data_IF_657948257041
#
_entry.id   IF_657948257041
#
_cell.length_a   1.000
_cell.length_b   1.000
_cell.length_c   1.000
_cell.angle_alpha   90.00
_cell.angle_beta   90.00
_cell.angle_gamma   90.00
#
_symmetry.space_group_name_H-M   'P 1'
#
loop_
_entity.id
_entity.type
_entity.pdbx_description
1 polymer ?
#
# COMPACT_ATOMS: atom_id res chain seq x y z
N UNK A 1 13.02 18.76 -66.69
CA UNK A 1 14.23 18.04 -67.89
C UNK A 1 15.19 17.59 -67.48
N UNK A 2 15.64 16.42 -67.49
CA UNK A 2 16.59 15.02 -66.74
C UNK A 2 17.62 15.57 -66.54
N UNK A 3 18.25 15.56 -65.80
CA UNK A 3 19.78 15.24 -66.02
C UNK A 3 20.50 14.38 -64.87
N UNK A 4 21.12 13.17 -65.94
CA UNK A 4 21.88 12.03 -65.27
C UNK A 4 23.10 12.71 -64.87
N UNK A 5 24.26 11.93 -64.77
CA UNK A 5 25.67 12.00 -64.09
C UNK A 5 25.94 11.14 -63.05
N UNK A 6 26.30 9.81 -62.85
CA UNK A 6 27.32 8.89 -63.34
C UNK A 6 28.57 8.74 -62.48
N UNK A 7 28.75 7.70 -61.99
CA UNK A 7 30.42 6.96 -61.37
C UNK A 7 31.42 7.76 -62.09
N UNK A 8 31.99 7.78 -61.43
CA UNK A 8 33.62 6.27 -61.60
C UNK A 8 34.01 5.89 -60.77
N UNK A 9 34.84 4.76 -61.17
CA UNK A 9 36.01 4.47 -60.80
C UNK A 9 36.76 4.33 -59.14
N UNK A 10 37.75 3.06 -59.09
CA UNK A 10 38.77 2.36 -59.76
C UNK A 10 39.32 1.25 -58.69
N UNK A 11 39.44 0.18 -59.20
CA UNK A 11 40.79 -0.65 -59.33
C UNK A 11 40.95 -1.46 -58.24
N UNK A 12 41.26 -2.40 -58.55
CA UNK A 12 42.51 -4.01 -58.35
C UNK A 12 42.65 -4.19 -57.02
N UNK A 13 42.46 -5.70 -56.14
CA UNK A 13 43.58 -6.10 -56.01
C UNK A 13 43.01 -7.44 -55.36
N UNK A 14 43.53 -8.27 -56.36
CA UNK A 14 43.57 -9.99 -56.49
C UNK A 14 44.77 -11.07 -56.24
N UNK A 15 44.62 -11.22 -54.86
CA UNK A 15 45.92 -12.31 -54.54
C UNK A 15 44.94 -13.24 -53.77
N UNK A 16 45.53 -14.46 -54.08
CA UNK A 16 44.62 -15.40 -53.58
C UNK A 16 45.39 -16.20 -51.97
N UNK A 17 44.86 -16.87 -51.15
CA UNK A 17 45.02 -18.34 -51.19
C UNK A 17 44.13 -19.18 -50.26
N UNK A 18 44.33 -20.23 -50.31
CA UNK A 18 43.50 -21.64 -49.60
C UNK A 18 43.63 -21.38 -48.07
N UNK A 19 42.32 -21.24 -47.25
CA UNK A 19 42.35 -21.68 -46.13
C UNK A 19 41.11 -22.93 -46.12
N UNK A 20 41.13 -23.94 -45.13
CA UNK A 20 40.41 -24.72 -44.62
C UNK A 20 39.20 -24.45 -44.42
N UNK A 21 38.12 -25.17 -44.51
CA UNK A 21 36.99 -25.49 -44.04
C UNK A 21 36.89 -26.15 -43.09
N UNK A 22 37.38 -25.49 -41.57
CA UNK A 22 37.34 -26.26 -40.29
C UNK A 22 35.63 -25.47 -39.32
N UNK A 23 34.99 -26.77 -39.24
CA UNK A 23 33.92 -26.43 -38.71
C UNK A 23 34.02 -26.47 -37.43
N UNK A 24 33.99 -25.19 -36.89
CA UNK A 24 34.16 -24.69 -35.31
C UNK A 24 32.73 -24.77 -34.62
N UNK A 25 32.23 -25.77 -34.13
CA UNK A 25 31.00 -25.31 -33.36
C UNK A 25 31.67 -24.80 -31.82
N UNK A 26 30.26 -23.78 -31.93
CA UNK A 26 30.72 -22.61 -30.96
C UNK A 26 30.16 -23.26 -29.60
N UNK A 27 31.21 -24.42 -29.08
CA UNK A 27 30.78 -24.32 -27.40
C UNK A 27 30.71 -23.33 -26.71
N UNK A 28 29.12 -22.85 -26.75
CA UNK A 28 28.60 -21.93 -25.74
C UNK A 28 29.14 -22.33 -24.60
N UNK A 29 30.06 -21.90 -23.81
CA UNK A 29 30.69 -22.21 -22.42
C UNK A 29 29.82 -20.81 -21.91
N UNK A 30 28.26 -21.20 -21.73
CA UNK A 30 28.05 -20.41 -20.60
C UNK A 30 28.73 -20.49 -19.06
N UNK A 31 29.57 -19.95 -18.98
CA UNK A 31 29.71 -19.38 -17.50
C UNK A 31 28.66 -18.99 -16.90
N UNK A 32 28.13 -19.97 -16.11
CA UNK A 32 27.24 -19.29 -14.80
C UNK A 32 27.93 -18.72 -14.03
N UNK A 33 28.36 -17.26 -14.34
CA UNK A 33 28.32 -16.49 -13.11
C UNK A 33 27.15 -16.39 -12.43
N UNK A 34 26.91 -17.62 -11.37
CA UNK A 34 25.85 -17.85 -10.21
C UNK A 34 26.76 -16.36 -9.03
N UNK A 35 25.55 -15.20 -9.72
CA UNK A 35 25.91 -14.51 -8.67
C UNK A 35 25.12 -14.99 -7.59
N UNK A 36 25.53 -15.30 -6.38
CA UNK A 36 25.49 -15.45 -5.36
C UNK A 36 25.01 -14.33 -4.63
N UNK A 37 23.75 -14.08 -4.80
CA UNK A 37 23.12 -13.00 -3.98
C UNK A 37 23.93 -13.73 -2.26
N UNK A 38 24.56 -12.74 -1.78
CA UNK A 38 24.73 -12.87 -0.55
C UNK A 38 23.53 -12.23 0.09
N UNK A 39 22.59 -13.21 0.83
CA UNK A 39 21.49 -13.28 1.36
C UNK A 39 21.89 -12.12 2.66
N UNK A 40 21.66 -10.59 1.90
CA UNK A 40 21.60 -9.96 3.37
C UNK A 40 21.62 -9.99 4.84
N UNK A 41 22.56 -10.26 6.09
CA UNK A 41 22.32 -10.70 7.30
C UNK A 41 21.71 -9.73 7.58
N UNK A 42 20.39 -10.30 8.02
CA UNK A 42 19.50 -9.67 8.99
C UNK A 42 19.75 -9.16 10.45
N UNK A 43 19.91 -7.97 10.51
CA UNK A 43 20.30 -7.72 12.32
C UNK A 43 19.78 -9.08 12.86
N UNK A 44 20.77 -9.54 14.23
CA UNK A 44 19.70 -10.19 14.96
C UNK A 44 19.38 -9.02 15.85
N UNK A 45 19.39 -7.89 15.93
CA UNK A 45 18.58 -7.48 17.25
C UNK A 45 17.19 -6.50 16.36
N UNK A 46 16.78 -7.19 15.10
CA UNK A 46 16.02 -6.19 14.34
C UNK A 46 14.66 -5.49 14.77
N UNK A 47 14.92 -4.22 14.79
CA UNK A 47 13.56 -3.61 15.79
C UNK A 47 12.79 -3.30 13.94
N UNK A 48 11.44 -3.45 14.20
CA UNK A 48 10.29 -3.02 13.18
C UNK A 48 9.55 -2.23 13.80
N UNK A 49 8.94 -0.92 13.17
CA UNK A 49 7.84 -0.06 13.69
C UNK A 49 6.65 -0.24 12.82
N UNK A 50 5.33 0.15 12.83
CA UNK A 50 4.33 0.46 11.62
C UNK A 50 3.73 1.29 12.30
N UNK A 51 3.22 2.23 10.99
CA UNK A 51 1.78 3.39 11.50
C UNK A 51 1.37 3.74 10.13
N UNK A 52 0.36 4.07 10.59
CA UNK A 52 -0.83 4.54 9.07
C UNK A 52 -2.44 4.13 9.78
N UNK A 53 -2.77 3.87 8.64
CA UNK A 53 -4.30 3.81 9.09
C UNK A 53 -4.67 2.54 9.56
N UNK A 54 -6.50 2.14 8.65
CA UNK A 54 -6.70 0.95 9.28
C UNK A 54 -6.07 -0.45 8.42
N UNK A 55 -5.84 -0.06 7.05
CA UNK A 55 -5.32 -1.49 6.52
C UNK A 55 -3.72 -1.81 7.37
N UNK A 56 -2.81 -1.22 8.23
CA UNK A 56 -1.74 -1.94 8.29
C UNK A 56 -1.91 -2.11 10.13
N UNK A 57 -3.28 -1.06 10.27
CA UNK A 57 -3.63 -1.81 12.11
C UNK A 57 -4.45 -3.28 11.42
N UNK A 58 -4.61 -3.73 10.61
CA UNK A 58 -5.23 -4.85 10.35
C UNK A 58 -6.84 -4.72 10.72
N UNK A 59 -7.64 -4.05 10.66
CA UNK A 59 -8.83 -3.84 10.79
C UNK A 59 -9.39 -5.03 10.27
N UNK A 60 -10.89 -5.35 11.29
CA UNK A 60 -11.59 -6.31 11.06
C UNK A 60 -11.29 -7.49 11.20
N UNK A 61 -10.01 -7.39 12.36
CA UNK A 61 -9.43 -8.63 13.05
C UNK A 61 -9.07 -8.20 14.58
N UNK A 62 -9.82 -8.55 15.36
CA UNK A 62 -9.39 -8.27 16.91
C UNK A 62 -8.32 -8.85 17.45
N UNK A 63 -7.62 -8.45 18.35
CA UNK A 63 -6.32 -8.75 19.00
C UNK A 63 -6.34 -10.23 19.53
N UNK A 64 -7.25 -10.67 19.56
CA UNK A 64 -7.53 -12.47 19.36
C UNK A 64 -7.30 -12.97 18.54
N UNK A 65 -6.83 -12.38 17.50
CA UNK A 65 -6.82 -12.80 15.64
C UNK A 65 -7.95 -13.40 15.57
N UNK A 66 -9.26 -13.40 16.00
CA UNK A 66 -10.75 -13.67 15.24
C UNK A 66 -11.10 -12.17 14.52
N UNK A 67 -11.88 -13.06 13.46
CA UNK A 67 -12.48 -12.15 12.82
C UNK A 67 -13.31 -11.37 13.55
N UNK A 68 -14.08 -9.69 13.57
CA UNK A 68 -15.03 -9.32 13.83
C UNK A 68 -16.07 -9.79 12.66
N UNK A 69 -17.31 -9.88 13.59
CA UNK A 69 -18.55 -10.41 13.02
C UNK A 69 -19.20 -9.02 12.04
N UNK A 70 -19.69 -8.68 11.36
CA UNK A 70 -20.41 -8.19 10.26
C UNK A 70 -21.24 -7.30 11.42
N UNK A 71 -22.07 -7.69 12.20
CA UNK A 71 -23.33 -7.32 12.92
C UNK A 71 -22.91 -6.38 14.02
N UNK A 72 -21.08 -6.17 14.30
CA UNK A 72 -21.16 -5.74 15.00
C UNK A 72 -20.04 -4.07 14.13
N UNK A 73 -19.36 -4.43 13.43
CA UNK A 73 -18.63 -3.45 12.57
C UNK A 73 -19.29 -2.00 12.02
N UNK A 74 -20.46 -1.99 12.36
CA UNK A 74 -20.85 -0.31 12.91
C UNK A 74 -20.17 0.36 13.68
N UNK A 75 -19.87 -0.35 14.93
CA UNK A 75 -19.61 0.12 16.01
C UNK A 75 -18.09 0.42 16.36
N UNK A 76 -17.24 0.01 15.27
CA UNK A 76 -15.53 -0.18 14.51
C UNK A 76 -15.53 1.16 13.86
N UNK A 77 -16.52 1.38 13.81
CA UNK A 77 -16.08 2.71 12.96
C UNK A 77 -15.80 3.83 13.33
N UNK A 78 -14.66 4.58 12.62
CA UNK A 78 -14.51 5.84 12.69
C UNK A 78 -15.41 6.59 12.54
N UNK A 79 -15.91 8.17 12.98
CA UNK A 79 -16.49 9.24 12.86
C UNK A 79 -15.70 9.86 11.24
N UNK A 80 -16.52 10.38 10.93
CA UNK A 80 -15.88 11.19 9.71
C UNK A 80 -17.02 12.70 9.59
N UNK A 81 -15.80 13.61 9.24
CA UNK A 81 -16.68 14.95 8.63
C UNK A 81 -16.88 14.75 7.09
N UNK A 82 -17.87 15.20 6.56
CA UNK A 82 -17.98 15.40 4.66
C UNK A 82 -16.91 16.22 4.26
N UNK A 83 -16.06 16.41 4.66
CA UNK A 83 -14.85 17.26 4.12
C UNK A 83 -13.65 16.03 3.82
N UNK A 84 -14.06 14.86 4.71
CA UNK A 84 -12.85 14.19 4.86
C UNK A 84 -12.18 13.76 6.43
N UNK A 85 -11.99 14.72 6.92
CA UNK A 85 -11.69 15.14 8.01
C UNK A 85 -12.15 13.74 9.11
N UNK A 86 -11.02 13.45 10.02
CA UNK A 86 -11.71 12.34 10.91
C UNK A 86 -12.31 13.28 12.74
N UNK A 87 -13.29 12.97 12.88
CA UNK A 87 -13.78 13.44 14.55
C UNK A 87 -12.81 12.66 15.47
N UNK A 88 -12.95 11.05 15.31
CA UNK A 88 -12.20 9.76 15.76
C UNK A 88 -11.25 9.05 15.23
N UNK A 89 -10.62 8.87 15.67
CA UNK A 89 -9.63 7.82 15.08
C UNK A 89 -8.93 7.14 16.39
N UNK A 90 -8.95 5.79 16.17
CA UNK A 90 -8.56 4.80 17.45
C UNK A 90 -8.38 3.29 17.34
N UNK A 91 -8.22 2.62 18.55
CA UNK A 91 -7.40 1.33 17.54
C UNK A 91 -8.67 0.57 17.81
N UNK A 92 -9.89 0.20 17.57
CA UNK A 92 -11.38 -0.23 17.89
C UNK A 92 -11.19 -1.33 16.55
N UNK A 93 -11.01 -2.45 16.89
CA UNK A 93 -11.65 -3.71 16.36
C UNK A 93 -10.10 -3.63 15.03
N UNK A 94 -9.31 -3.38 15.56
CA UNK A 94 -7.48 -3.90 14.35
C UNK A 94 -7.07 -4.60 15.64
N UNK A 95 -6.16 -5.86 14.61
CA UNK A 95 -5.74 -6.41 15.12
C UNK A 95 -4.49 -5.88 16.31
N UNK A 96 -3.81 -5.02 16.23
CA UNK A 96 -2.88 -4.51 16.85
C UNK A 96 -3.80 -3.89 18.16
N UNK A 97 -4.76 -3.81 18.64
CA UNK A 97 -5.78 -2.84 19.68
C UNK A 97 -6.48 -4.03 20.53
N UNK A 98 -6.61 -3.04 21.65
CA UNK A 98 -7.27 -3.84 22.75
C UNK A 98 -8.56 -3.53 22.77
N UNK A 99 -9.34 -2.71 21.84
CA UNK A 99 -10.52 -2.23 21.75
C UNK A 99 -11.00 -3.33 20.46
N UNK A 100 -12.35 -3.17 21.70
CA UNK A 100 -13.62 -4.12 20.51
C UNK A 100 -14.85 -3.34 20.08
N UNK A 101 -15.72 -3.99 19.52
CA UNK A 101 -16.82 -3.02 18.89
C UNK A 101 -17.26 -2.47 20.60
N UNK A 102 -18.05 -1.50 20.18
CA UNK A 102 -18.10 -0.75 21.11
C UNK A 102 -17.60 -0.08 22.99
N UNK A 103 -16.41 -0.30 22.71
CA UNK A 103 -15.37 0.98 23.10
C UNK A 103 -15.38 2.39 22.62
N UNK A 104 -14.91 3.55 23.43
CA UNK A 104 -14.83 4.80 22.98
C UNK A 104 -13.73 4.89 20.89
N UNK A 105 -14.47 5.94 20.41
CA UNK A 105 -14.03 5.90 19.06
C UNK A 105 -12.69 6.49 18.90
N UNK A 106 -12.10 7.45 19.24
CA UNK A 106 -11.05 7.77 19.86
C UNK A 106 -10.21 7.66 20.82
N UNK A 107 -10.08 6.34 21.20
CA UNK A 107 -9.35 5.33 22.34
C UNK A 107 -8.55 4.69 20.98
N UNK A 108 -7.17 5.36 21.97
CA UNK A 108 -6.17 4.51 21.04
C UNK A 108 -5.35 3.45 22.16
N UNK A 109 -5.73 2.01 21.97
CA UNK A 109 -5.06 1.55 23.29
C UNK A 109 -4.19 0.11 21.53
N UNK A 110 -3.25 -0.07 22.38
CA UNK A 110 -2.69 -0.89 22.04
C UNK A 110 -2.78 -1.98 22.63
N UNK A 111 -2.81 -3.07 22.21
CA UNK A 111 -2.39 -5.07 22.40
C UNK A 111 -1.09 -5.16 22.65
N UNK A 112 -0.79 -5.84 24.09
CA UNK A 112 0.69 -5.90 24.71
C UNK A 112 1.74 -6.27 23.99
N UNK A 113 1.35 -7.40 22.60
CA UNK A 113 2.67 -7.60 21.37
C UNK A 113 1.83 -6.96 20.21
N UNK A 114 1.04 -5.65 19.92
CA UNK A 114 0.78 -4.66 18.94
C UNK A 114 0.36 -6.10 17.86
N UNK A 115 -0.44 -6.99 18.09
CA UNK A 115 -0.94 -7.54 16.96
C UNK A 115 0.26 -8.45 16.35
N UNK A 116 1.40 -8.65 17.17
CA UNK A 116 2.61 -9.34 16.51
C UNK A 116 1.86 -10.55 16.53
N UNK A 117 1.46 -11.78 17.04
CA UNK A 117 1.03 -13.04 18.13
C UNK A 117 0.12 -13.70 17.22
N UNK A 118 -0.84 -12.48 16.41
CA UNK A 118 -2.15 -13.07 16.20
C UNK A 118 -1.90 -13.08 14.17
N UNK A 119 -0.89 -12.20 13.94
CA UNK A 119 -0.07 -12.63 12.34
C UNK A 119 -1.37 -11.75 11.45
N UNK A 120 -2.47 -10.95 11.94
CA UNK A 120 -3.50 -10.58 10.86
C UNK A 120 -3.24 -9.52 10.58
N UNK A 121 -2.04 -8.70 10.78
CA UNK A 121 -1.64 -7.53 9.66
C UNK A 121 -0.36 -7.86 9.22
N UNK A 122 -0.20 -7.21 7.11
CA UNK A 122 0.83 -7.29 7.10
C UNK A 122 2.26 -7.14 7.86
N UNK A 123 2.02 -5.87 8.57
CA UNK A 123 3.21 -5.33 8.99
C UNK A 123 3.71 -6.61 10.60
N UNK A 124 2.61 -7.52 11.09
CA UNK A 124 2.92 -8.48 12.12
C UNK A 124 3.43 -9.74 11.35
N UNK A 125 2.83 -10.25 10.09
CA UNK A 125 3.48 -11.39 9.17
C UNK A 125 5.24 -10.50 8.79
N UNK A 126 4.86 -9.80 8.77
CA UNK A 126 6.66 -9.23 8.43
C UNK A 126 7.32 -9.13 9.80
N UNK A 127 6.72 -8.89 10.81
CA UNK A 127 7.86 -8.51 11.92
C UNK A 127 8.07 -10.64 12.20
N UNK A 128 7.21 -11.40 11.90
CA UNK A 128 7.31 -12.64 12.53
C UNK A 128 8.07 -13.10 11.68
N UNK A 129 8.80 -12.89 10.33
CA UNK A 129 9.12 -13.46 8.82
C UNK A 129 10.21 -13.50 8.93
N UNK A 130 10.59 -12.30 9.38
CA UNK A 130 12.16 -11.26 9.87
C UNK A 130 12.38 -11.86 11.05
N UNK A 131 12.06 -12.45 11.78
CA UNK A 131 12.10 -12.85 13.32
C UNK A 131 12.86 -11.63 14.63
N UNK A 132 11.90 -10.44 13.73
CA UNK A 132 12.00 -9.30 14.82
C UNK A 132 11.78 -9.80 15.99
N UNK A 133 13.07 -9.08 17.07
CA UNK A 133 12.85 -9.36 18.51
C UNK A 133 12.00 -7.99 18.84
N UNK A 134 11.98 -6.96 18.67
CA UNK A 134 11.24 -6.00 18.96
C UNK A 134 10.31 -5.25 17.97
N UNK A 135 9.03 -5.44 18.29
CA UNK A 135 7.90 -4.95 17.61
C UNK A 135 6.87 -3.84 18.07
N UNK A 136 6.55 -2.67 17.22
CA UNK A 136 5.40 -2.24 17.55
C UNK A 136 4.17 -1.62 16.34
N UNK A 137 3.48 -1.70 16.09
CA UNK A 137 2.46 -1.22 15.01
C UNK A 137 1.52 -0.77 15.85
N UNK A 138 1.89 0.89 15.80
CA UNK A 138 1.43 2.08 16.05
C UNK A 138 0.47 2.72 15.11
N UNK A 139 -0.40 1.37 14.16
CA UNK A 139 -1.31 2.24 12.82
C UNK A 139 -2.94 2.23 13.81
N UNK A 140 -3.20 3.44 13.69
CA UNK A 140 -4.62 3.45 13.97
C UNK A 140 -5.71 3.50 13.07
N UNK A 141 -7.05 3.18 13.22
CA UNK A 141 -7.59 2.90 12.16
C UNK A 141 -8.66 4.51 11.88
N UNK A 142 -8.97 5.01 11.01
CA UNK A 142 -9.52 6.29 10.47
C UNK A 142 -8.58 7.47 10.75
N UNK A 143 -7.17 7.22 10.87
CA UNK A 143 -6.09 8.40 11.05
C UNK A 143 -5.94 8.56 9.24
N UNK A 144 -5.92 9.74 9.20
CA UNK A 144 -6.06 10.70 8.38
C UNK A 144 -4.28 10.79 7.78
N UNK A 145 -4.10 11.20 6.87
CA UNK A 145 -2.31 12.45 6.50
C UNK A 145 -2.13 13.45 7.45
N UNK A 146 -3.64 14.08 7.80
CA UNK A 146 -3.04 15.34 8.80
C UNK A 146 -3.20 14.90 9.82
N UNK A 147 -3.78 13.70 10.70
CA UNK A 147 -3.83 13.34 11.87
C UNK A 147 -1.88 12.61 12.23
N UNK A 148 -1.47 12.41 11.46
CA UNK A 148 0.37 12.01 11.37
C UNK A 148 1.21 13.12 11.58
N UNK A 149 0.70 15.05 10.79
CA UNK A 149 1.38 15.60 10.91
C UNK A 149 1.72 16.34 12.38
N UNK A 150 2.44 17.45 12.64
CA UNK A 150 2.34 18.01 13.44
C UNK A 150 1.78 19.75 13.31
N UNK A 151 0.28 19.07 13.55
CA UNK A 151 -0.46 20.04 13.50
C UNK A 151 -0.98 20.87 14.82
N UNK A 152 -2.12 22.27 14.84
CA UNK A 152 -2.37 22.54 15.92
C UNK A 152 -3.83 21.88 15.96
N UNK A 153 -4.17 21.41 17.32
CA UNK A 153 -5.48 20.79 17.94
C UNK A 153 -6.41 22.34 17.36
N UNK A 154 -7.22 21.29 16.49
CA UNK A 154 -8.81 21.27 16.21
C UNK A 154 -9.83 21.12 16.15
N UNK A 155 -10.60 21.81 17.34
CA UNK A 155 -11.81 21.59 18.04
C UNK A 155 -12.66 20.84 16.91
N UNK A 156 -13.01 21.26 15.69
CA UNK A 156 -13.70 20.67 14.43
C UNK A 156 -13.25 19.71 14.04
N UNK A 157 -11.99 19.57 14.08
CA UNK A 157 -11.47 18.24 13.48
C UNK A 157 -10.02 17.59 14.72
N UNK A 158 -10.68 16.86 16.01
CA UNK A 158 -9.73 16.42 16.58
C UNK A 158 -8.73 15.13 16.54
N UNK A 159 -9.00 14.61 15.52
CA UNK A 159 -8.14 13.51 14.79
C UNK A 159 -6.76 14.59 14.26
N UNK A 160 -6.96 15.21 13.35
CA UNK A 160 -5.68 15.97 13.02
C UNK A 160 -4.75 16.15 14.32
N UNK A 161 -3.22 16.12 14.27
CA UNK A 161 -2.43 16.05 15.01
C UNK A 161 -2.25 15.05 16.19
N UNK A 162 -3.41 14.45 16.16
CA UNK A 162 -3.52 13.15 17.59
C UNK A 162 -2.93 12.02 17.44
N UNK A 163 -2.17 11.86 15.93
CA UNK A 163 -1.23 10.63 15.82
C UNK A 163 0.12 11.04 15.76
N UNK A 164 0.30 12.69 15.96
CA UNK A 164 2.14 12.70 15.88
C UNK A 164 3.16 12.35 16.97
N UNK A 165 2.32 11.94 18.25
CA UNK A 165 3.40 11.80 19.26
C UNK A 165 3.56 10.48 19.33
N UNK A 166 2.40 9.76 18.48
CA UNK A 166 3.14 8.19 17.61
C UNK A 166 4.18 8.16 16.52
N UNK A 167 3.91 8.62 16.32
CA UNK A 167 5.30 9.06 15.30
C UNK A 167 6.81 9.86 15.41
N UNK A 168 6.26 10.54 16.68
CA UNK A 168 7.18 10.82 17.41
C UNK A 168 8.19 10.07 18.12
N UNK A 169 7.26 8.95 18.75
CA UNK A 169 7.64 7.86 19.63
C UNK A 169 8.39 6.90 18.82
N UNK A 170 8.02 6.57 17.13
CA UNK A 170 9.00 5.76 16.12
C UNK A 170 10.25 6.34 16.01
N UNK A 171 10.25 7.76 16.04
CA UNK A 171 11.72 8.21 15.81
C UNK A 171 12.43 7.90 16.94
N UNK A 172 12.12 8.07 18.34
CA UNK A 172 12.84 8.06 19.38
C UNK A 172 13.21 6.14 19.78
N UNK A 173 12.32 5.53 18.78
CA UNK A 173 12.60 4.02 18.92
C UNK A 173 13.90 3.47 18.08
N UNK A 174 13.87 5.00 17.03
CA UNK A 174 15.30 4.38 16.34
C UNK A 174 15.48 3.60 15.28
N UNK A 175 14.12 2.40 14.74
CA UNK A 175 14.07 1.06 14.29
C UNK A 175 14.98 0.99 12.95
N UNK A 176 15.14 0.02 12.81
CA UNK A 176 15.70 -0.86 11.70
C UNK A 176 14.49 -0.56 10.15
N UNK A 177 13.41 -1.00 10.36
CA UNK A 177 12.26 -0.96 9.39
C UNK A 177 11.26 -0.10 10.13
N UNK A 178 10.40 0.78 9.18
CA UNK A 178 9.33 1.51 9.29
C UNK A 178 8.43 0.93 8.17
N UNK A 179 7.11 0.48 8.72
CA UNK A 179 6.23 -0.07 7.68
C UNK A 179 5.11 0.85 7.69
N UNK A 180 4.08 1.21 6.37
CA UNK A 180 3.71 2.32 6.16
C UNK A 180 2.82 2.69 5.59
N UNK A 181 1.23 2.34 5.65
CA UNK A 181 0.57 2.16 4.75
C UNK A 181 -0.71 3.68 5.23
N UNK A 182 -0.58 4.50 4.71
CA UNK A 182 -0.99 6.05 4.95
C UNK A 182 -2.01 6.60 3.47
N UNK A 183 -2.64 7.66 3.86
CA UNK A 183 -3.24 8.18 2.51
C UNK A 183 -4.16 7.24 1.66
N UNK A 184 -5.05 6.61 1.94
CA UNK A 184 -6.10 5.36 1.79
C UNK A 184 -7.79 6.39 2.07
N UNK A 185 -7.01 6.69 3.85
CA UNK A 185 -8.52 7.65 4.86
C UNK A 185 -8.82 8.41 4.17
N UNK A 186 -8.34 9.34 3.05
CA UNK A 186 -8.88 10.70 2.26
C UNK A 186 -10.14 10.43 1.39
N UNK A 187 -9.94 9.19 0.90
CA UNK A 187 -10.89 8.48 -0.03
C UNK A 187 -11.83 7.51 -0.27
N UNK A 188 -11.12 6.18 0.87
CA UNK A 188 -11.49 4.98 1.06
C UNK A 188 -12.51 4.55 1.81
N UNK A 189 -13.07 5.18 3.10
CA UNK A 189 -13.59 5.06 4.17
C UNK A 189 -15.22 5.22 4.00
N UNK A 190 -15.98 5.07 3.32
CA UNK A 190 -17.48 5.51 3.41
C UNK A 190 -18.57 5.23 2.65
N UNK A 191 -19.67 5.00 2.96
CA UNK A 191 -21.20 5.40 2.45
C UNK A 191 -21.45 6.91 2.64
N UNK A 192 -20.44 7.93 3.09
CA UNK A 192 -21.07 9.23 3.01
C UNK A 192 -19.83 10.08 2.57
N UNK A 193 -18.64 9.67 1.47
CA UNK A 193 -17.02 10.43 1.59
C UNK A 193 -17.33 11.20 0.71
N UNK A 194 -16.30 12.06 -0.15
CA UNK A 194 -15.79 12.94 -0.71
C UNK A 194 -16.31 12.07 -2.18
N UNK A 195 -15.21 11.43 -1.87
CA UNK A 195 -15.26 10.53 -3.16
C UNK A 195 -16.49 10.29 -4.23
N UNK A 196 -17.90 9.79 -3.23
CA UNK A 196 -18.69 9.95 -4.00
C UNK A 196 -19.54 10.72 -4.75
N UNK A 197 -18.98 12.00 -4.39
CA UNK A 197 -19.76 13.00 -5.11
C UNK A 197 -19.11 12.93 -7.00
N UNK A 198 -17.57 11.95 -6.61
CA UNK A 198 -17.21 11.88 -7.85
C UNK A 198 -17.97 10.69 -9.14
N UNK A 199 -18.55 10.18 -7.60
CA UNK A 199 -19.27 8.71 -8.35
C UNK A 199 -20.51 8.88 -8.79
N UNK A 200 -20.77 8.13 -10.55
CA UNK A 200 -21.80 7.97 -10.72
C UNK A 200 -22.24 6.39 -10.83
N UNK A 201 -23.91 6.41 -11.09
CA UNK A 201 -24.14 4.95 -11.21
C UNK A 201 -23.99 4.15 -12.33
N UNK A 202 -22.72 4.44 -13.30
CA UNK A 202 -23.64 3.97 -14.84
C UNK A 202 -21.59 4.01 -14.99
N UNK A 203 -21.41 2.60 -15.87
CA UNK A 203 -20.10 2.63 -16.36
C UNK A 203 -20.21 2.71 -17.85
N UNK A 204 -20.48 3.81 -18.35
CA UNK A 204 -20.36 3.88 -19.83
C UNK A 204 -18.70 4.98 -19.66
N UNK A 205 -18.26 4.55 -21.08
CA UNK A 205 -16.60 4.90 -20.88
C UNK A 205 -16.61 6.50 -20.92
N UNK A 206 -17.41 7.56 -21.41
CA UNK A 206 -17.35 9.08 -21.35
C UNK A 206 -17.12 9.58 -20.11
N UNK A 207 -17.79 8.64 -19.24
CA UNK A 207 -17.26 8.96 -17.72
C UNK A 207 -16.13 8.60 -16.49
N UNK A 208 -15.47 7.13 -17.32
CA UNK A 208 -13.88 7.11 -16.92
C UNK A 208 -13.27 8.46 -16.92
N UNK A 209 -13.06 9.51 -17.72
CA UNK A 209 -12.26 10.63 -17.45
C UNK A 209 -12.86 11.29 -16.28
N UNK A 210 -14.27 11.53 -16.44
CA UNK A 210 -14.84 12.75 -15.40
C UNK A 210 -14.65 11.72 -13.75
N UNK A 211 -14.80 11.11 -14.03
CA UNK A 211 -13.98 10.41 -12.35
C UNK A 211 -12.91 9.93 -11.76
N UNK A 212 -11.74 10.09 -13.14
CA UNK A 212 -10.14 10.42 -12.54
C UNK A 212 -10.18 11.40 -12.36
N UNK A 213 -10.24 12.63 -13.14
CA UNK A 213 -10.39 14.07 -12.92
C UNK A 213 -11.06 14.00 -11.25
N UNK A 214 -12.22 13.87 -11.31
CA UNK A 214 -12.90 14.41 -9.72
C UNK A 214 -11.77 13.83 -8.42
N UNK A 215 -11.23 12.58 -8.63
CA UNK A 215 -10.46 11.81 -7.79
C UNK A 215 -9.31 12.39 -7.54
N UNK A 216 -8.58 12.85 -8.44
CA UNK A 216 -7.52 13.36 -8.53
C UNK A 216 -7.15 14.85 -7.63
N UNK A 217 -8.41 15.96 -8.17
CA UNK A 217 -9.11 16.83 -7.27
C UNK A 217 -9.44 16.67 -6.05
N UNK A 218 -9.72 15.59 -5.78
CA UNK A 218 -9.65 15.35 -4.32
C UNK A 218 -8.35 15.01 -3.18
N UNK A 219 -7.80 14.35 -4.23
CA UNK A 219 -6.53 14.05 -3.47
C UNK A 219 -5.50 15.01 -3.76
N UNK A 220 -5.10 16.10 -4.99
CA UNK A 220 -5.02 17.53 -4.88
C UNK A 220 -5.39 18.34 -3.71
N UNK A 221 -6.44 18.51 -3.31
CA UNK A 221 -7.18 19.63 -2.34
C UNK A 221 -6.66 18.86 -0.77
N UNK A 222 -6.44 17.57 -0.76
CA UNK A 222 -6.41 16.79 0.97
C UNK A 222 -4.39 16.97 0.34
N UNK A 223 -3.84 17.42 -0.55
CA UNK A 223 -2.28 17.67 -0.44
C UNK A 223 -1.78 16.05 -0.14
N UNK A 224 -1.92 15.02 -0.69
CA UNK A 224 -1.82 13.94 -0.32
C UNK A 224 -0.33 13.70 -0.66
N UNK A 225 -0.01 14.06 -1.44
CA UNK A 225 1.80 13.90 -2.03
C UNK A 225 2.75 14.48 -1.07
N UNK A 226 1.90 15.92 -0.76
CA UNK A 226 2.95 16.74 0.09
C UNK A 226 3.07 16.36 1.33
N UNK A 227 1.65 15.66 1.86
CA UNK A 227 1.81 15.62 3.63
C UNK A 227 2.54 14.09 3.34
N UNK A 228 2.56 13.04 2.54
CA UNK A 228 2.87 11.71 2.64
C UNK A 228 4.72 12.24 2.82
N UNK A 229 5.37 13.08 1.79
CA UNK A 229 6.25 13.98 1.48
C UNK A 229 6.71 13.86 3.49
N UNK A 230 5.88 14.85 3.61
CA UNK A 230 6.26 15.92 4.99
C UNK A 230 6.31 14.76 6.02
N UNK A 231 5.63 13.96 6.41
CA UNK A 231 5.29 12.67 7.47
C UNK A 231 6.57 12.25 6.89
N UNK A 232 7.30 11.84 5.53
CA UNK A 232 8.21 10.83 5.16
C UNK A 232 9.53 11.54 5.94
N UNK A 233 9.58 13.12 5.60
CA UNK A 233 11.35 13.50 5.78
C UNK A 233 11.23 13.92 7.72
N UNK A 234 10.43 14.08 8.25
CA UNK A 234 10.39 14.11 9.97
C UNK A 234 10.63 12.69 10.44
N UNK A 235 10.19 11.64 10.03
CA UNK A 235 10.85 10.43 10.34
C UNK A 235 12.11 10.05 9.78
N UNK A 236 12.31 10.37 8.52
CA UNK A 236 13.91 10.20 8.29
C UNK A 236 14.86 10.98 8.76
N UNK A 237 14.54 12.34 8.64
CA UNK A 237 15.27 13.27 9.63
C UNK A 237 15.62 13.07 10.91
N UNK A 238 14.98 12.41 11.62
CA UNK A 238 14.94 12.18 13.05
C UNK A 238 15.35 10.93 13.67
N UNK A 239 15.56 9.53 12.40
CA UNK A 239 15.91 8.41 12.68
C UNK A 239 17.56 8.06 11.80
N UNK A 240 18.14 7.33 12.29
CA UNK A 240 19.45 6.80 11.82
C UNK A 240 19.57 5.99 10.72
N UNK A 241 18.77 4.73 10.99
CA UNK A 241 18.95 3.71 10.98
C UNK A 241 17.51 3.27 9.89
N UNK A 242 16.31 3.70 9.94
CA UNK A 242 15.00 3.41 9.57
C UNK A 242 15.05 3.12 8.03
N UNK A 243 14.70 2.36 7.64
CA UNK A 243 14.28 2.33 6.03
C UNK A 243 12.68 2.25 6.34
N UNK A 244 11.92 3.18 5.57
CA UNK A 244 11.02 3.32 5.31
C UNK A 244 10.31 2.64 4.18
N UNK A 245 9.03 1.75 3.96
CA UNK A 245 8.52 1.33 3.55
C UNK A 245 6.69 1.84 3.66
N UNK A 246 6.39 2.24 2.18
CA UNK A 246 4.78 2.51 2.04
C UNK A 246 4.26 1.20 1.04
N UNK A 247 3.27 1.20 1.73
CA UNK A 247 2.53 -0.33 0.82
C UNK A 247 1.51 0.30 -0.07
N UNK A 248 1.68 0.02 -1.09
CA UNK A 248 0.17 0.05 -2.20
C UNK A 248 -0.85 -0.27 -1.69
N UNK A 249 -2.54 0.47 -1.97
CA UNK A 249 -3.89 -0.03 -1.64
C UNK A 249 -3.97 -0.97 -2.79
N UNK A 250 -4.65 -1.75 -2.35
CA UNK A 250 -5.44 -2.83 -3.19
C UNK A 250 -6.55 -2.76 -3.65
N UNK A 251 -7.60 -2.70 -4.58
CA UNK A 251 -8.98 -2.45 -4.86
C UNK A 251 -9.69 -2.95 -3.70
N UNK A 252 -10.73 -2.21 -3.07
CA UNK A 252 -11.69 -2.69 -1.92
C UNK A 252 -12.31 -4.28 -2.90
N UNK A 253 -12.66 -5.15 -1.22
CA UNK A 253 -14.29 -6.30 -1.77
C UNK A 253 -15.05 -5.20 -2.12
N UNK A 254 -15.78 -5.69 -3.33
CA UNK A 254 -17.12 -5.07 -3.94
C UNK A 254 -18.15 -5.03 -3.28
N UNK A 255 -18.61 -5.80 -2.40
CA UNK A 255 -19.62 -6.90 -1.28
C UNK A 255 -20.04 -5.25 -0.53
N UNK A 256 -19.15 -4.10 -0.44
CA UNK A 256 -19.46 -3.02 0.70
C UNK A 256 -19.14 -2.07 0.49
N UNK A 257 -18.95 -1.74 -0.87
CA UNK A 257 -18.57 -0.27 -1.70
C UNK A 257 -18.93 0.10 -2.51
N UNK A 258 -19.61 1.52 -2.30
CA UNK A 258 -20.43 2.14 -3.31
C UNK A 258 -19.96 2.91 -4.05
N UNK A 259 -19.13 2.27 -4.49
CA UNK A 259 -18.44 2.69 -5.89
C UNK A 259 -18.42 1.25 -6.81
N UNK A 260 -18.56 1.71 -8.05
CA UNK A 260 -18.63 0.74 -9.08
C UNK A 260 -17.02 -0.36 -9.00
N UNK A 261 -16.78 -1.66 -9.58
CA UNK A 261 -15.54 -1.94 -9.40
C UNK A 261 -14.17 -1.50 -9.96
N UNK A 262 -14.37 -0.69 -11.06
CA UNK A 262 -13.91 0.35 -12.39
C UNK A 262 -13.36 1.57 -11.05
N UNK A 263 -14.38 1.91 -11.25
CA UNK A 263 -14.15 2.84 -9.93
C UNK A 263 -13.12 3.08 -8.67
N UNK A 264 -13.45 1.30 -7.92
CA UNK A 264 -12.31 1.29 -6.98
C UNK A 264 -10.69 1.36 -7.36
N UNK A 265 -10.49 0.44 -8.52
CA UNK A 265 -9.42 0.35 -9.29
C UNK A 265 -8.91 1.15 -10.06
N UNK A 266 -9.81 2.65 -9.89
CA UNK A 266 -9.11 4.02 -10.61
C UNK A 266 -8.57 4.88 -9.23
N UNK A 267 -9.44 4.46 -8.18
CA UNK A 267 -9.46 5.12 -6.85
C UNK A 267 -8.04 4.54 -6.35
N UNK A 268 -7.90 3.40 -6.07
CA UNK A 268 -6.55 2.30 -5.55
C UNK A 268 -4.95 2.86 -6.41
N UNK A 269 -5.29 3.19 -7.82
CA UNK A 269 -4.74 3.68 -8.76
C UNK A 269 -3.88 5.07 -8.48
N UNK A 270 -5.17 6.17 -8.36
CA UNK A 270 -4.95 7.48 -8.05
C UNK A 270 -4.29 7.35 -6.71
N UNK A 271 -4.39 6.79 -5.59
CA UNK A 271 -3.89 6.78 -4.42
C UNK A 271 -2.58 6.39 -4.72
N UNK A 272 -2.36 5.24 -5.11
CA UNK A 272 -0.61 4.68 -5.27
C UNK A 272 0.11 5.79 -6.21
N UNK A 273 -0.69 6.39 -6.84
CA UNK A 273 0.22 7.01 -7.44
C UNK A 273 0.59 8.55 -7.10
N UNK A 274 0.49 8.76 -6.06
CA UNK A 274 0.58 9.79 -5.12
C UNK A 274 1.46 9.04 -3.78
N UNK A 275 1.46 8.16 -3.45
CA UNK A 275 2.57 7.29 -2.56
C UNK A 275 3.74 7.33 -3.44
N UNK A 276 3.72 6.73 -4.44
CA UNK A 276 4.85 6.83 -5.72
C UNK A 276 5.90 8.37 -6.03
N UNK A 277 4.92 9.21 -6.24
CA UNK A 277 5.28 10.30 -6.51
C UNK A 277 5.43 11.22 -5.31
N UNK A 278 5.33 10.80 -4.22
CA UNK A 278 5.67 11.07 -3.08
C UNK A 278 7.57 10.81 -2.43
N UNK A 279 7.31 9.25 -2.61
CA UNK A 279 8.67 8.46 -2.42
C UNK A 279 9.80 8.89 -3.34
N UNK A 280 9.34 9.55 -4.48
CA UNK A 280 10.26 9.73 -5.66
C UNK A 280 10.39 11.32 -5.43
N UNK A 281 9.88 12.22 -4.72
CA UNK A 281 9.83 13.52 -4.34
C UNK A 281 10.56 13.42 -2.74
N UNK A 282 10.67 12.38 -2.07
CA UNK A 282 12.03 12.57 -1.08
C UNK A 282 13.20 12.16 -1.74
N UNK A 283 13.47 10.74 -2.44
CA UNK A 283 14.55 10.74 -2.89
C UNK A 283 15.26 11.80 -3.57
N UNK A 284 14.12 12.58 -4.23
CA UNK A 284 14.58 13.81 -5.22
C UNK A 284 15.26 14.61 -4.28
N UNK A 285 14.76 15.04 -3.11
CA UNK A 285 15.41 15.90 -1.92
C UNK A 285 16.81 16.57 -2.00
N UNK A 286 17.45 15.30 -2.20
CA UNK A 286 18.89 15.39 -2.17
C UNK A 286 19.20 15.02 -0.60
N UNK A 287 18.20 14.60 0.43
CA UNK A 287 18.85 14.63 1.53
C UNK A 287 20.26 12.73 1.76
N UNK A 288 21.13 13.17 2.59
CA UNK A 288 21.73 11.63 2.66
C UNK A 288 20.83 10.71 3.33
N UNK A 289 20.00 10.70 3.70
CA UNK A 289 18.83 9.70 4.02
C UNK A 289 17.92 9.51 2.83
N UNK A 290 17.70 9.96 1.92
CA UNK A 290 16.54 9.98 1.03
C UNK A 290 15.86 8.62 0.44
N UNK A 291 17.58 7.85 0.34
CA UNK A 291 17.40 6.52 -0.59
C UNK A 291 16.84 5.91 0.78
N UNK A 292 16.69 5.75 1.70
CA UNK A 292 15.94 4.84 3.46
C UNK A 292 14.20 5.33 2.57
N UNK A 293 13.98 5.56 1.88
CA UNK A 293 12.39 5.13 1.52
C UNK A 293 12.16 4.39 0.41
N UNK A 294 11.00 3.46 0.32
CA UNK A 294 10.40 2.62 -0.82
C UNK A 294 9.05 2.02 -0.91
N UNK A 295 8.47 1.73 -1.88
CA UNK A 295 7.50 1.10 -2.01
C UNK A 295 7.15 -0.52 -2.11
N UNK A 296 6.02 -0.88 -1.59
CA UNK A 296 6.00 -2.28 -1.73
C UNK A 296 4.83 -1.81 -2.84
N UNK A 297 5.15 -2.45 -3.88
CA UNK A 297 4.28 -3.28 -4.99
C UNK A 297 3.50 -4.30 -4.65
N UNK A 298 2.23 -4.63 -4.56
CA UNK A 298 1.36 -6.18 -4.79
C UNK A 298 1.46 -6.26 -5.98
N UNK A 299 2.17 -6.87 -6.65
CA UNK A 299 2.38 -7.21 -8.33
C UNK A 299 1.49 -8.14 -8.48
N UNK A 300 0.43 -8.85 -7.59
CA UNK A 300 -0.23 -10.31 -7.67
C UNK A 300 -1.49 -10.40 -7.73
N UNK A 301 -2.57 -8.94 -7.99
CA UNK A 301 -4.14 -8.65 -7.87
C UNK A 301 -4.35 -8.46 -9.74
N UNK A 302 -3.44 -8.02 -10.47
CA UNK A 302 -3.54 -8.08 -11.55
C UNK A 302 -3.72 -8.90 -13.08
N UNK A 303 -2.94 -10.06 -13.01
CA UNK A 303 -2.80 -11.39 -13.79
C UNK A 303 -2.85 -12.46 -13.37
N UNK A 304 -3.96 -12.99 -12.51
CA UNK A 304 -4.10 -13.98 -12.04
C UNK A 304 -5.77 -14.51 -11.43
N UNK A 305 -6.48 -13.42 -10.99
CA UNK A 305 -7.92 -13.59 -10.87
C UNK A 305 -9.05 -13.19 -12.13
N UNK A 306 -9.63 -14.44 -12.66
CA UNK A 306 -10.70 -14.24 -13.48
C UNK A 306 -11.95 -14.01 -12.40
N UNK A 307 -12.03 -12.72 -12.36
CA UNK A 307 -13.21 -12.10 -11.92
C UNK A 307 -14.65 -13.09 -12.26
N UNK A 308 -14.88 -14.28 -11.84
CA UNK A 308 -15.99 -15.39 -11.66
C UNK A 308 -17.24 -13.92 -11.11
N UNK A 309 -17.87 -13.93 -11.93
CA UNK A 309 -19.23 -12.91 -11.64
C UNK A 309 -19.95 -14.00 -11.15
N UNK A 310 -20.77 -13.82 -9.72
CA UNK A 310 -21.46 -14.76 -9.15
C UNK A 310 -22.62 -13.89 -8.95
N UNK A 311 -24.04 -14.39 -9.06
CA UNK A 311 -25.06 -13.61 -8.95
C UNK A 311 -25.68 -14.10 -7.54
N UNK A 312 -26.17 -13.13 -6.63
CA UNK A 312 -26.25 -13.42 -5.12
C UNK A 312 -27.31 -12.78 -4.85
N UNK A 313 -28.02 -12.78 -3.93
CA UNK A 313 -29.26 -11.54 -3.26
C UNK A 313 -28.40 -10.79 -2.12
N UNK A 314 -28.61 -9.40 -2.35
CA UNK A 314 -27.94 -8.02 -2.16
C UNK A 314 -28.85 -8.24 -0.79
N UNK A 315 -28.35 -6.97 0.44
CA UNK A 315 -29.08 -6.76 1.86
C UNK A 315 -29.75 -5.36 1.50
N UNK A 316 -29.97 -4.90 0.20
CA UNK A 316 -30.07 -3.58 -0.10
C UNK A 316 -31.07 -3.32 -1.74
N UNK A 317 -31.80 -4.56 -2.20
CA UNK A 317 -32.35 -4.64 -3.37
C UNK A 317 -31.72 -4.99 -4.95
N UNK A 318 -32.42 -4.57 -5.96
CA UNK A 318 -32.18 -6.24 -6.49
C UNK A 318 -30.88 -6.34 -7.88
N UNK A 319 -30.64 -7.41 -7.45
CA UNK A 319 -29.57 -7.93 -8.15
C UNK A 319 -28.26 -7.20 -8.35
N UNK A 320 -27.06 -6.94 -7.59
CA UNK A 320 -25.79 -6.61 -7.57
C UNK A 320 -24.53 -7.86 -8.40
N UNK A 321 -23.67 -7.87 -9.14
CA UNK A 321 -23.02 -8.77 -8.86
C UNK A 321 -21.81 -8.26 -8.19
N UNK A 322 -21.58 -9.48 -7.56
CA UNK A 322 -20.41 -9.56 -6.89
C UNK A 322 -19.01 -10.07 -7.93
N UNK A 323 -18.23 -9.77 -8.24
CA UNK A 323 -17.01 -10.09 -8.42
C UNK A 323 -16.17 -9.73 -7.27
N UNK A 324 -15.55 -10.81 -7.10
CA UNK A 324 -14.91 -11.51 -5.82
C UNK A 324 -13.49 -11.89 -6.32
N UNK A 325 -12.17 -11.15 -5.32
CA UNK A 325 -10.96 -12.35 -5.27
C UNK A 325 -11.23 -13.35 -5.09
N UNK A 326 -10.87 -14.24 -6.05
CA UNK A 326 -10.68 -15.88 -5.80
C UNK A 326 -10.99 -16.45 -4.43
N UNK A 327 -12.27 -16.92 -4.18
CA UNK A 327 -12.31 -17.58 -2.81
C UNK A 327 -11.99 -18.93 -3.09
N UNK A 328 -11.74 -19.40 -2.08
CA UNK A 328 -11.35 -20.61 -1.58
C UNK A 328 -12.52 -20.97 -0.99
N UNK A 329 -13.39 -22.14 -1.02
CA UNK A 329 -14.55 -22.74 -0.50
C UNK A 329 -14.79 -22.34 0.85
N UNK A 330 -16.20 -22.09 0.85
CA UNK A 330 -17.24 -22.18 1.82
C UNK A 330 -16.83 -21.71 3.35
N UNK A 331 -17.12 -20.89 3.78
CA UNK A 331 -17.80 -20.76 5.02
C UNK A 331 -17.86 -18.44 4.74
N UNK A 332 -18.90 -18.19 5.28
CA UNK A 332 -19.89 -16.85 5.04
C UNK A 332 -19.18 -16.26 6.69
N UNK A 333 -17.74 -15.98 6.66
CA UNK A 333 -16.95 -15.35 7.50
C UNK A 333 -16.15 -13.92 6.60
N UNK A 334 -17.32 -13.27 6.16
CA UNK A 334 -16.25 -11.76 5.41
C UNK A 334 -15.99 -11.10 6.31
N UNK A 335 -14.79 -10.62 6.16
CA UNK A 335 -14.00 -9.50 7.26
C UNK A 335 -14.76 -8.01 6.76
N UNK A 336 -14.87 -7.38 7.75
CA UNK A 336 -15.47 -6.05 7.44
C UNK A 336 -14.90 -5.14 7.05
N UNK A 337 -15.06 -5.10 5.24
CA UNK A 337 -14.21 -3.69 4.63
C UNK A 337 -15.25 -2.86 4.70
N UNK A 338 -15.53 -1.34 5.26
CA UNK A 338 -15.73 -0.37 5.09
C UNK A 338 -14.96 0.90 4.10
N UNK A 339 -14.07 -0.09 3.84
CA UNK A 339 -12.61 0.38 2.70
C UNK A 339 -12.00 -0.28 2.52
N UNK A 340 -11.43 -0.26 1.40
CA UNK A 340 -10.18 -1.15 1.29
C UNK A 340 -9.49 -1.75 1.68
N UNK A 341 -9.43 -2.89 2.84
CA UNK A 341 -9.09 -3.14 3.91
C UNK A 341 -8.80 -4.72 3.40
N UNK A 342 -7.71 -5.20 2.63
CA UNK A 342 -6.60 -6.20 2.22
C UNK A 342 -7.13 -7.54 3.37
N UNK A 343 -8.49 -8.32 2.77
CA UNK A 343 -8.13 -9.74 3.38
C UNK A 343 -6.78 -10.45 4.04
N UNK A 344 -7.26 -11.54 4.10
CA UNK A 344 -5.67 -11.84 4.54
C UNK A 344 -5.00 -12.64 3.52
N UNK A 345 -5.22 -12.57 2.36
CA UNK A 345 -4.61 -13.27 1.38
C UNK A 345 -3.78 -12.14 0.70
N UNK A 346 -4.41 -11.05 1.08
CA UNK A 346 -3.63 -9.80 0.41
C UNK A 346 -2.97 -9.08 1.39
N UNK A 347 -3.35 -9.43 2.70
CA UNK A 347 -2.10 -8.58 3.48
C UNK A 347 -0.63 -9.67 4.33
N UNK A 348 -1.14 -10.85 3.55
CA UNK A 348 -0.03 -11.63 3.05
C UNK A 348 0.97 -11.83 1.67
N UNK A 349 0.22 -11.38 0.85
CA UNK A 349 1.00 -10.67 -0.77
C UNK A 349 1.85 -9.36 -0.46
N UNK A 350 0.85 -8.63 0.53
CA UNK A 350 1.74 -7.57 0.81
C UNK A 350 3.07 -7.81 1.50
N UNK A 351 2.91 -8.65 2.97
CA UNK A 351 3.96 -8.62 3.61
C UNK A 351 5.03 -9.44 3.25
N UNK A 352 4.94 -10.66 2.03
CA UNK A 352 5.94 -11.48 1.12
C UNK A 352 6.40 -10.04 0.35
N UNK A 353 5.60 -9.50 -0.16
CA UNK A 353 6.47 -8.48 -1.24
C UNK A 353 7.25 -7.38 -0.47
N UNK A 354 6.73 -6.92 0.71
CA UNK A 354 7.61 -5.93 1.77
C UNK A 354 8.46 -7.10 2.08
N UNK A 355 8.94 -8.07 2.77
CA UNK A 355 9.99 -9.46 2.67
C UNK A 355 10.90 -9.06 1.85
N UNK A 356 10.53 -8.97 0.82
CA UNK A 356 11.68 -9.38 -0.90
C UNK A 356 12.01 -8.14 -1.03
N UNK A 357 11.45 -6.77 -0.82
CA UNK A 357 12.04 -5.62 -1.11
C UNK A 357 12.87 -5.20 0.16
N UNK A 358 12.84 -5.75 1.56
CA UNK A 358 13.80 -5.42 3.28
C UNK A 358 15.34 -6.41 2.29
N UNK A 359 14.94 -7.77 2.09
CA UNK A 359 16.01 -8.51 1.74
C UNK A 359 17.13 -7.92 0.31
N UNK A 360 16.07 -7.81 -0.54
CA UNK A 360 16.80 -7.57 -1.89
C UNK A 360 17.56 -5.84 -2.17
N UNK A 361 16.73 -5.46 -1.53
CA UNK A 361 16.97 -3.51 -1.44
C UNK A 361 18.69 -3.74 -0.94
N UNK A 362 19.28 -2.56 -2.09
CA UNK A 362 20.53 -2.14 -1.44
C UNK A 362 20.51 -0.67 -0.36
N UNK A 363 19.99 -0.65 0.91
CA UNK A 363 19.80 0.76 1.02
C UNK A 363 21.22 1.17 1.84
N UNK A 364 21.94 2.20 1.07
CA UNK A 364 23.31 2.25 1.73
C UNK A 364 22.85 4.23 1.57
#
# INVERSE_FOLDING_TARGET
>A
MAVRLSSPSRCFLLVGLASLALVLIPVSVQAQTSSSTLARVIPQSLRIRAFGDGVIAGFGVASSGALVPITNATDCRPVWIGDGSATSAGTRCSSNGRNGPGSPPDEVSFSADFGRANGASWAAQVSQTLGAVDFANYAVTGSSLASWLNLPHDDAAPAEGAQHNLLERIEQDDPDIVLASLGGEALLQQPAGAVRSCARWSDQPAQRPQFVECVNRLLAGQLVKQRLMAISFDLLAHTINAKLLYSHYSPASPRLSALLPWQQVVLADAINAQIDAAVVGVRESGASWAERIDVVESSSFAFGCLWKTVAGPSLFGPNWWTSGPCMGDGKLSTPISLGTIPGPAAQSAIAAAAVSVIRNRNWN
#
